data_IF_703188123399
#
_entry.id   IF_703188123399
#
_cell.length_a   1.000
_cell.length_b   1.000
_cell.length_c   1.000
_cell.angle_alpha   90.00
_cell.angle_beta   90.00
_cell.angle_gamma   90.00
#
_symmetry.space_group_name_H-M   'P 1'
#
loop_
_entity.id
_entity.type
_entity.pdbx_description
1 polymer ?
#
# COMPACT_ATOMS: atom_id res chain seq x y z
N UNK A 1 13.20 -14.41 23.95
CA UNK A 1 12.70 -12.67 24.17
C UNK A 1 12.50 -12.26 22.32
N UNK A 2 11.47 -11.20 22.64
CA UNK A 2 10.99 -10.83 21.16
C UNK A 2 11.78 -9.78 20.96
N UNK A 3 12.10 -9.29 19.57
CA UNK A 3 12.53 -8.25 18.91
C UNK A 3 11.58 -7.30 18.61
N UNK A 4 12.05 -5.83 18.67
CA UNK A 4 11.17 -5.22 18.12
C UNK A 4 10.89 -4.93 16.57
N UNK A 5 9.29 -5.08 16.06
CA UNK A 5 9.39 -5.14 14.53
C UNK A 5 8.49 -3.79 14.55
N UNK A 6 9.00 -3.37 13.53
CA UNK A 6 7.95 -2.33 12.83
C UNK A 6 6.90 -3.01 11.81
N UNK A 7 5.89 -2.74 12.21
CA UNK A 7 4.79 -3.20 11.42
C UNK A 7 3.55 -2.22 10.58
N UNK A 8 3.58 -2.58 9.49
CA UNK A 8 2.95 -1.53 8.46
C UNK A 8 1.95 -2.73 7.97
N UNK A 9 0.35 -1.47 7.81
CA UNK A 9 -0.34 -2.62 7.00
C UNK A 9 -0.68 -1.81 5.55
N UNK A 10 -1.14 -2.80 4.52
CA UNK A 10 -1.07 -2.51 2.81
C UNK A 10 -1.99 -2.80 2.73
N UNK A 11 -2.72 -2.58 1.39
CA UNK A 11 -3.64 -2.94 0.71
C UNK A 11 -3.66 -3.16 -1.07
N UNK A 12 -3.68 -4.20 -1.18
CA UNK A 12 -3.83 -4.45 -2.77
C UNK A 12 -5.77 -4.32 -2.72
N UNK A 13 -5.84 -3.06 -3.51
CA UNK A 13 -6.77 -2.47 -4.19
C UNK A 13 -7.28 -2.15 -5.10
N UNK A 14 -7.91 -3.75 -6.12
CA UNK A 14 -8.80 -3.65 -7.19
C UNK A 14 -9.55 -2.66 -7.51
N UNK A 15 -10.13 -2.83 -8.99
CA UNK A 15 -10.92 -2.01 -9.69
C UNK A 15 -12.59 -2.82 -9.92
N UNK A 16 -13.56 -2.62 -9.64
CA UNK A 16 -14.38 -3.63 -9.43
C UNK A 16 -14.67 -4.71 -10.83
N UNK A 17 -14.14 -4.11 -11.93
CA UNK A 17 -14.11 -5.36 -13.08
C UNK A 17 -12.66 -6.22 -12.81
N UNK A 18 -11.75 -5.88 -11.80
CA UNK A 18 -10.52 -6.26 -11.67
C UNK A 18 -9.51 -6.74 -12.99
N UNK A 19 -9.54 -5.37 -13.73
CA UNK A 19 -8.83 -4.51 -14.66
C UNK A 19 -7.09 -4.03 -14.19
N UNK A 20 -7.60 -3.53 -12.67
CA UNK A 20 -6.75 -2.37 -12.61
C UNK A 20 -6.50 -2.43 -11.26
N UNK A 21 -5.33 -2.15 -10.99
CA UNK A 21 -4.86 -2.14 -9.01
C UNK A 21 -4.56 -0.77 -9.14
N UNK A 22 -4.90 0.16 -7.74
CA UNK A 22 -4.37 1.30 -7.19
C UNK A 22 -2.91 1.41 -6.67
N UNK A 23 -2.19 2.02 -7.02
CA UNK A 23 -0.76 2.63 -6.46
C UNK A 23 -0.80 3.88 -5.93
N UNK A 24 0.08 3.69 -5.13
CA UNK A 24 0.24 5.26 -4.74
C UNK A 24 2.00 5.65 -5.62
N UNK A 25 1.81 6.39 -5.98
CA UNK A 25 2.98 7.24 -6.36
C UNK A 25 3.85 8.12 -5.21
N UNK A 26 5.27 7.74 -5.12
CA UNK A 26 6.02 8.11 -4.09
C UNK A 26 6.95 9.51 -4.89
N UNK A 27 6.94 10.62 -3.56
CA UNK A 27 7.36 11.76 -4.70
C UNK A 27 8.71 11.53 -5.52
N UNK A 28 9.00 12.19 -6.45
CA UNK A 28 10.36 12.14 -7.44
C UNK A 28 10.05 10.66 -8.16
N UNK A 29 11.14 10.17 -8.13
CA UNK A 29 11.53 9.25 -9.10
C UNK A 29 11.52 7.85 -7.58
N UNK A 30 11.25 7.93 -7.19
CA UNK A 30 10.97 6.73 -5.57
C UNK A 30 10.12 5.50 -6.12
N UNK A 31 9.48 6.01 -7.30
CA UNK A 31 8.64 4.54 -7.92
C UNK A 31 7.35 4.12 -7.28
N UNK A 32 6.93 3.40 -6.64
CA UNK A 32 5.29 3.16 -6.65
C UNK A 32 4.90 2.16 -5.80
N UNK A 33 4.17 2.56 -4.59
CA UNK A 33 3.67 1.20 -3.50
C UNK A 33 2.39 1.31 -3.48
N UNK A 34 1.84 0.19 -2.42
CA UNK A 34 0.24 -0.18 -2.63
C UNK A 34 0.24 1.08 -1.03
N UNK A 35 -0.84 1.54 -1.05
CA UNK A 35 -1.52 2.10 0.23
C UNK A 35 -1.50 1.40 1.28
N UNK A 36 -1.44 1.90 2.46
CA UNK A 36 -1.08 1.69 3.90
C UNK A 36 -0.13 2.82 4.36
N UNK A 37 0.28 1.92 5.92
CA UNK A 37 1.33 2.79 6.20
C UNK A 37 1.56 1.97 7.70
N UNK A 38 2.48 2.77 8.24
CA UNK A 38 3.04 2.34 9.92
C UNK A 38 1.54 2.27 10.79
N UNK A 39 1.12 1.18 11.82
CA UNK A 39 0.63 1.14 12.74
C UNK A 39 1.08 1.52 13.36
N UNK A 40 0.21 2.33 14.20
CA UNK A 40 0.34 3.70 15.93
C UNK A 40 0.46 3.02 16.78
N UNK A 41 1.34 3.08 17.88
CA UNK A 41 0.79 2.65 19.42
C UNK A 41 -0.66 2.70 19.43
N UNK A 42 -1.03 2.09 19.97
CA UNK A 42 -2.39 1.37 20.57
C UNK A 42 -3.82 0.95 19.40
N UNK A 43 -3.25 0.94 18.15
CA UNK A 43 -3.86 0.98 17.11
C UNK A 43 -4.00 -0.72 16.65
N UNK A 44 -5.26 -1.15 16.25
CA UNK A 44 -5.47 -2.43 16.19
C UNK A 44 -5.29 -2.61 13.99
N UNK A 45 -4.83 -3.68 13.79
CA UNK A 45 -3.84 -3.64 12.14
C UNK A 45 -5.23 -2.64 11.20
N UNK A 46 -6.51 -3.79 11.61
CA UNK A 46 -7.86 -3.04 10.96
C UNK A 46 -8.43 -1.61 11.04
N UNK A 47 -8.04 -0.42 12.35
CA UNK A 47 -7.70 0.78 12.43
C UNK A 47 -6.56 1.57 12.17
N UNK A 48 -5.56 0.97 11.68
CA UNK A 48 -4.11 2.03 11.09
C UNK A 48 -4.66 1.72 9.44
N UNK A 49 -5.31 0.10 9.16
CA UNK A 49 -5.44 0.45 8.01
C UNK A 49 -6.40 1.74 7.57
N UNK A 50 -7.70 1.81 8.30
CA UNK A 50 -9.00 2.73 7.76
C UNK A 50 -8.14 3.71 7.78
N UNK A 51 -7.33 4.38 8.84
CA UNK A 51 -6.77 5.63 9.29
C UNK A 51 -6.08 6.00 7.94
N UNK A 52 -5.01 5.39 7.53
CA UNK A 52 -4.12 5.67 6.31
C UNK A 52 -4.62 5.47 5.06
N UNK A 53 -5.96 5.08 4.69
CA UNK A 53 -6.50 4.62 3.63
C UNK A 53 -7.32 6.53 3.76
N UNK A 54 -7.79 7.13 4.61
CA UNK A 54 -8.66 7.78 5.16
C UNK A 54 -7.68 9.16 4.97
N UNK A 55 -6.41 9.15 5.46
CA UNK A 55 -5.27 9.95 5.26
C UNK A 55 -4.80 10.58 3.98
N UNK A 56 -4.53 8.91 3.22
CA UNK A 56 -4.08 9.49 1.94
C UNK A 56 -5.20 9.16 0.86
N UNK A 57 -6.38 8.90 0.87
CA UNK A 57 -7.23 8.65 -0.05
C UNK A 57 -8.23 9.18 -0.12
N UNK A 58 -8.90 9.70 1.08
CA UNK A 58 -10.09 9.84 1.68
C UNK A 58 -11.02 9.23 1.42
N UNK A 59 -10.73 8.11 1.32
CA UNK A 59 -12.39 6.57 1.42
C UNK A 59 -11.82 5.85 2.28
N UNK A 60 -13.09 5.54 2.73
CA UNK A 60 -13.45 4.43 3.70
C UNK A 60 -14.19 3.04 2.55
N UNK A 61 -13.35 1.87 3.37
CA UNK A 61 -13.67 1.15 2.33
C UNK A 61 -13.28 -0.29 3.49
N UNK A 62 -14.02 -1.65 3.53
CA UNK A 62 -13.89 -2.54 4.32
C UNK A 62 -12.81 -3.41 3.63
N UNK A 63 -11.89 -3.76 4.07
CA UNK A 63 -10.43 -4.54 3.32
C UNK A 63 -10.63 -5.96 4.08
N UNK A 64 -10.50 -6.97 3.20
CA UNK A 64 -10.59 -8.17 3.93
C UNK A 64 -8.88 -8.80 4.11
N UNK A 65 -8.35 -9.13 5.35
CA UNK A 65 -7.32 -10.01 5.57
C UNK A 65 -6.54 -10.57 4.66
N UNK A 66 -5.60 -10.88 4.09
CA UNK A 66 -5.01 -11.55 3.20
C UNK A 66 -3.91 -12.21 3.81
N UNK A 67 -4.17 -13.59 3.15
CA UNK A 67 -3.15 -14.72 3.08
C UNK A 67 -1.48 -14.13 2.91
N UNK A 68 -0.98 -13.56 3.60
CA UNK A 68 0.16 -13.06 3.14
C UNK A 68 0.73 -11.57 3.77
N UNK A 69 2.16 -12.14 4.21
CA UNK A 69 2.79 -10.53 4.43
C UNK A 69 4.00 -10.45 3.52
N UNK A 70 4.29 -9.50 4.02
CA UNK A 70 5.38 -8.58 2.68
C UNK A 70 6.67 -8.40 3.45
N UNK A 71 7.83 -9.06 3.23
CA UNK A 71 8.53 -8.75 3.89
C UNK A 71 9.37 -7.35 2.78
N UNK A 72 9.90 -6.78 3.64
CA UNK A 72 11.00 -5.59 2.92
C UNK A 72 12.06 -5.94 2.62
N UNK A 73 11.94 -6.24 0.68
CA UNK A 73 13.47 -6.83 0.73
C UNK A 73 14.73 -5.63 0.28
N UNK A 74 14.21 -4.48 0.55
CA UNK A 74 15.29 -3.21 0.80
C UNK A 74 15.93 -2.85 1.92
N UNK A 75 14.90 -3.19 3.15
CA UNK A 75 16.19 -3.34 4.00
C UNK A 75 16.93 -4.21 5.02
N UNK A 76 18.06 -3.46 3.90
CA UNK A 76 19.73 -4.30 4.55
C UNK A 76 19.90 -4.45 6.09
N UNK A 77 18.93 -3.73 6.31
CA UNK A 77 19.67 -3.18 8.08
C UNK A 77 19.08 -4.52 8.71
N UNK A 78 20.21 -5.45 9.52
CA UNK A 78 19.77 -6.73 9.77
C UNK A 78 18.93 -6.29 11.33
N UNK A 79 18.63 -5.28 11.41
CA UNK A 79 18.15 -4.29 12.71
C UNK A 79 16.63 -3.88 12.59
N UNK A 80 16.35 -3.76 11.69
CA UNK A 80 15.06 -3.13 11.29
C UNK A 80 14.34 -4.30 10.85
N UNK A 81 13.34 -5.37 11.69
CA UNK A 81 12.69 -5.79 11.13
C UNK A 81 11.52 -5.44 10.96
N UNK A 82 10.69 -5.35 9.16
CA UNK A 82 9.50 -4.71 9.26
C UNK A 82 8.74 -5.78 8.69
N UNK A 83 7.66 -5.57 9.43
CA UNK A 83 6.63 -6.48 8.72
C UNK A 83 5.33 -6.28 8.11
N UNK A 84 4.74 -5.96 6.94
CA UNK A 84 3.99 -5.73 6.49
C UNK A 84 3.14 -6.85 6.38
N UNK A 85 2.19 -6.42 7.35
CA UNK A 85 0.17 -7.38 6.85
C UNK A 85 -0.71 -6.55 5.41
N UNK A 86 -0.74 -7.47 4.88
CA UNK A 86 -1.63 -7.56 3.56
C UNK A 86 -2.85 -7.94 3.64
N UNK A 87 -4.21 -6.59 3.38
CA UNK A 87 -5.13 -6.86 3.30
C UNK A 87 -5.58 -6.71 1.24
N UNK A 88 -7.00 -6.79 1.19
CA UNK A 88 -7.24 -6.24 -0.05
C UNK A 88 -8.96 -6.26 -0.09
N UNK A 89 -9.17 -5.96 -1.24
CA UNK A 89 -10.45 -4.62 -0.91
C UNK A 89 -10.66 -4.66 -2.70
N UNK A 90 -11.93 -4.48 -3.27
CA UNK A 90 -12.51 -3.87 -4.40
C UNK A 90 -13.24 -2.21 -4.72
N UNK A 91 -12.96 -1.72 -5.46
CA UNK A 91 -13.83 -0.84 -5.45
C UNK A 91 -14.09 -0.02 -6.69
N UNK A 92 -15.00 0.33 -6.80
CA UNK A 92 -14.95 1.40 -7.83
C UNK A 92 -14.05 2.08 -8.71
N UNK A 93 -13.39 1.68 -9.73
CA UNK A 93 -12.48 2.23 -10.50
C UNK A 93 -12.68 3.66 -10.93
N UNK A 94 -14.21 3.72 -10.91
CA UNK A 94 -14.69 5.57 -11.65
C UNK A 94 -14.87 6.27 -10.15
N UNK A 95 -14.41 5.90 -8.74
CA UNK A 95 -14.53 6.67 -7.60
C UNK A 95 -13.11 7.82 -7.90
N UNK A 96 -13.57 8.81 -7.18
CA UNK A 96 -13.47 10.13 -7.19
C UNK A 96 -12.21 10.07 -5.82
N UNK A 97 -10.64 10.22 -6.95
CA UNK A 97 -9.69 10.11 -6.12
C UNK A 97 -9.12 11.67 -6.35
N UNK A 98 -8.35 12.10 -4.94
CA UNK A 98 -7.44 12.82 -4.95
C UNK A 98 -5.99 13.05 -5.75
N UNK A 99 -5.76 14.31 -6.39
CA UNK A 99 -4.83 14.34 -7.20
C UNK A 99 -3.08 13.82 -6.77
N UNK A 100 -3.18 13.74 -5.09
CA UNK A 100 -2.17 13.58 -4.22
C UNK A 100 -2.80 13.00 -2.93
N UNK A 101 -1.79 12.49 -2.23
CA UNK A 101 -2.45 11.80 -0.95
C UNK A 101 -2.73 13.41 0.06
N UNK A 102 -4.07 12.92 0.04
CA UNK A 102 -4.57 13.65 0.96
C UNK A 102 -3.60 14.74 2.52
N UNK A 103 -2.97 14.14 3.02
CA UNK A 103 -1.85 14.67 3.99
C UNK A 103 -0.44 15.00 3.40
N UNK A 104 -0.48 14.77 2.00
CA UNK A 104 1.02 15.15 1.46
C UNK A 104 2.00 14.48 1.61
N UNK A 105 1.92 12.93 1.71
CA UNK A 105 3.12 11.71 2.09
C UNK A 105 3.18 11.52 0.23
N UNK A 106 2.29 11.47 -0.02
CA UNK A 106 2.49 10.71 -1.48
C UNK A 106 1.97 11.41 -2.70
N UNK A 107 2.90 11.52 -3.71
CA UNK A 107 2.58 12.33 -5.06
C UNK A 107 0.94 12.04 -5.76
N UNK A 108 0.11 10.84 -5.35
CA UNK A 108 -0.79 10.45 -5.10
C UNK A 108 -0.67 9.08 -6.03
N UNK A 109 -2.41 8.35 -6.61
CA UNK A 109 -2.80 7.24 -6.62
C UNK A 109 -2.86 7.52 -8.11
N UNK A 110 -2.75 6.26 -8.29
CA UNK A 110 -2.66 6.13 -9.74
C UNK A 110 -3.11 4.56 -10.33
N UNK A 111 -4.38 4.20 -10.71
CA UNK A 111 -4.59 2.89 -11.29
C UNK A 111 -3.68 2.44 -12.43
N UNK A 112 -3.47 1.23 -12.68
CA UNK A 112 -2.57 0.69 -13.31
C UNK A 112 -3.24 -0.92 -13.43
N UNK A 113 -2.80 -0.86 -15.08
CA UNK A 113 -3.31 -2.50 -15.70
C UNK A 113 -2.33 -3.42 -15.07
N UNK A 114 -2.96 -4.51 -15.27
CA UNK A 114 -1.53 -5.53 -15.15
C UNK A 114 -0.43 -5.70 -16.39
N UNK A 115 -0.67 -5.09 -17.30
CA UNK A 115 0.43 -5.18 -18.01
C UNK A 115 1.50 -4.00 -18.08
N UNK A 116 0.88 -2.46 -17.30
CA UNK A 116 1.91 -1.63 -16.68
C UNK A 116 2.59 -2.19 -15.57
N UNK A 117 1.82 -2.65 -14.15
CA UNK A 117 2.52 -3.47 -13.60
C UNK A 117 3.61 -4.02 -13.64
N UNK A 118 3.62 -4.99 -14.97
CA UNK A 118 4.62 -6.07 -15.28
C UNK A 118 5.61 -5.16 -15.65
N UNK A 119 4.53 -4.12 -16.70
CA UNK A 119 6.30 -3.11 -16.63
C UNK A 119 6.89 -2.51 -15.77
N UNK A 120 6.80 -2.21 -14.60
CA UNK A 120 6.61 -1.39 -13.55
C UNK A 120 7.95 -2.86 -12.52
N UNK A 121 7.34 -3.83 -12.36
CA UNK A 121 8.70 -5.01 -11.53
C UNK A 121 9.23 -5.67 -12.55
N UNK A 122 9.49 -5.24 -14.13
CA UNK A 122 11.08 -5.01 -14.37
C UNK A 122 11.54 -4.21 -14.54
N UNK A 123 10.85 -2.88 -14.69
CA UNK A 123 12.07 -2.04 -14.20
C UNK A 123 12.26 -1.53 -12.67
N UNK A 124 11.59 -2.25 -12.07
CA UNK A 124 12.32 -2.18 -10.23
C UNK A 124 11.80 -1.15 -9.65
N UNK A 125 10.77 -0.04 -10.83
CA UNK A 125 10.18 0.83 -9.96
C UNK A 125 8.97 0.85 -8.66
N UNK A 126 7.85 -0.67 -8.91
CA UNK A 126 7.15 -0.86 -8.01
C UNK A 126 7.85 -1.73 -6.60
N UNK A 127 8.17 -0.97 -5.78
CA UNK A 127 8.81 -1.23 -4.19
C UNK A 127 8.01 -1.69 -3.58
N UNK A 128 7.74 -3.16 -3.10
CA UNK A 128 6.87 -3.47 -1.88
C UNK A 128 5.42 -3.83 -2.46
N UNK A 129 5.57 -4.40 -3.76
CA UNK A 129 3.92 -4.59 -4.48
C UNK A 129 4.41 -6.47 -4.69
N UNK A 130 5.29 -7.04 -4.58
CA UNK A 130 5.38 -8.33 -5.05
C UNK A 130 6.30 -9.11 -4.04
N UNK A 131 6.82 -8.12 -3.14
CA UNK A 131 7.79 -9.08 -2.19
C UNK A 131 7.64 -10.17 -0.87
#
# INVERSE_FOLDING_TARGET
>A
MYDRHEVSVKVALYSSDGKRTLLMRHWGDAGFGLPGGHIDAGEMPDEALERELREELGITIDATPADFYVRDPYDTTAKNHKIILGYTATIDGDIELPDQACDGSEAGPVWLTRAELRLLTKSRQATGIFC
#
